data_IF_745092884177
#
_entry.id   IF_745092884177
#
_cell.length_a   1.000
_cell.length_b   1.000
_cell.length_c   1.000
_cell.angle_alpha   90.00
_cell.angle_beta   90.00
_cell.angle_gamma   90.00
#
_symmetry.space_group_name_H-M   'P 1'
#
loop_
_entity.id
_entity.type
_entity.pdbx_description
1 polymer ?
#
# COMPACT_ATOMS: atom_id res chain seq x y z
N UNK A 1 5.44 41.46 -21.84
CA UNK A 1 7.10 41.62 -20.89
C UNK A 1 6.66 40.56 -19.42
N UNK A 2 5.50 41.59 -19.06
CA UNK A 2 5.14 40.86 -17.54
C UNK A 2 4.89 39.64 -17.41
N UNK A 3 4.34 38.65 -18.31
CA UNK A 3 3.83 37.50 -18.43
C UNK A 3 5.03 36.64 -19.15
N UNK A 4 5.70 37.17 -19.77
CA UNK A 4 7.76 36.06 -19.81
C UNK A 4 8.44 36.77 -18.91
N UNK A 5 8.53 37.27 -17.92
CA UNK A 5 9.10 37.51 -16.31
C UNK A 5 8.75 36.39 -15.51
N UNK A 6 7.22 36.68 -15.34
CA UNK A 6 6.58 35.48 -14.46
C UNK A 6 6.68 34.57 -14.94
N UNK A 7 6.68 33.65 -16.14
CA UNK A 7 7.42 32.63 -16.50
C UNK A 7 8.84 32.01 -16.29
N UNK A 8 9.49 32.94 -16.40
CA UNK A 8 10.48 32.41 -16.28
C UNK A 8 11.25 32.76 -14.47
N UNK A 9 10.72 33.16 -13.54
CA UNK A 9 10.04 33.38 -12.61
C UNK A 9 9.92 32.07 -11.57
N UNK A 10 8.94 31.62 -12.25
CA UNK A 10 7.73 30.15 -12.01
C UNK A 10 8.96 29.17 -12.34
N UNK A 11 9.76 29.74 -13.35
CA UNK A 11 10.79 28.17 -13.76
C UNK A 11 11.55 27.72 -12.80
N UNK A 12 12.27 29.38 -12.57
CA UNK A 12 12.94 29.39 -11.53
C UNK A 12 12.72 28.72 -10.39
N UNK A 13 12.05 29.19 -9.79
CA UNK A 13 11.25 28.51 -8.92
C UNK A 13 11.35 27.20 -8.84
N UNK A 14 10.70 26.41 -9.76
CA UNK A 14 10.09 25.23 -9.45
C UNK A 14 11.18 24.22 -10.03
N UNK A 15 12.50 24.59 -10.46
CA UNK A 15 13.92 24.46 -10.53
C UNK A 15 14.34 24.07 -9.17
N UNK A 16 14.71 25.08 -8.41
CA UNK A 16 14.88 25.32 -7.30
C UNK A 16 14.25 24.04 -5.94
N UNK A 17 12.67 24.23 -6.27
CA UNK A 17 11.99 22.97 -5.29
C UNK A 17 12.71 21.61 -5.96
N UNK A 18 12.35 21.72 -7.20
CA UNK A 18 13.00 19.97 -7.80
C UNK A 18 14.45 19.80 -6.87
N UNK A 19 15.46 20.68 -6.95
CA UNK A 19 16.69 20.20 -5.87
C UNK A 19 16.59 20.09 -5.07
N UNK A 20 15.59 20.56 -4.41
CA UNK A 20 15.49 20.33 -2.56
C UNK A 20 15.08 19.39 -2.93
N UNK A 21 13.30 19.00 -3.71
CA UNK A 21 13.08 17.24 -3.18
C UNK A 21 14.03 16.45 -3.58
N UNK A 22 14.91 16.67 -4.71
CA UNK A 22 15.79 15.37 -4.78
C UNK A 22 16.89 15.64 -3.93
N UNK A 23 17.68 16.54 -3.09
CA UNK A 23 18.38 16.51 -2.21
C UNK A 23 17.82 16.00 -1.18
N UNK A 24 16.33 15.99 -0.44
CA UNK A 24 15.72 15.37 0.28
C UNK A 24 15.44 13.92 0.08
N UNK A 25 15.41 13.83 -0.97
CA UNK A 25 14.98 12.04 -2.00
C UNK A 25 13.38 11.86 -1.18
N UNK A 26 12.95 13.22 -2.04
CA UNK A 26 10.97 13.11 -2.14
C UNK A 26 10.95 13.28 -3.39
N UNK A 27 9.99 12.11 -4.03
CA UNK A 27 9.39 12.23 -5.39
C UNK A 27 8.63 13.38 -5.49
N UNK A 28 8.30 13.77 -6.87
CA UNK A 28 7.64 14.46 -7.32
C UNK A 28 7.22 14.24 -8.64
N UNK A 29 6.47 14.46 -8.97
CA UNK A 29 5.58 14.70 -10.58
C UNK A 29 6.38 15.64 -11.27
N UNK A 30 6.64 14.82 -12.45
CA UNK A 30 7.30 15.70 -13.53
C UNK A 30 6.47 15.80 -15.28
N UNK A 31 6.30 16.74 -15.08
CA UNK A 31 5.34 17.16 -16.18
C UNK A 31 6.31 17.16 -17.43
N UNK A 32 6.25 16.81 -18.25
CA UNK A 32 7.58 17.46 -19.86
C UNK A 32 8.50 17.25 -19.31
N UNK A 33 9.10 16.44 -18.68
CA UNK A 33 10.35 15.79 -18.79
C UNK A 33 10.72 15.29 -20.14
N UNK A 34 11.90 15.43 -21.56
CA UNK A 34 12.06 14.46 -21.59
C UNK A 34 12.92 13.39 -21.60
N UNK A 35 12.22 12.26 -21.94
CA UNK A 35 12.41 10.98 -20.96
C UNK A 35 13.65 10.48 -21.41
N UNK A 36 14.66 10.13 -20.46
CA UNK A 36 15.58 9.81 -20.59
C UNK A 36 15.32 8.36 -20.57
N UNK A 37 15.99 7.65 -22.18
CA UNK A 37 15.57 5.90 -22.39
C UNK A 37 16.85 5.51 -21.40
N UNK A 38 16.65 4.49 -20.20
CA UNK A 38 17.95 3.75 -19.40
C UNK A 38 18.23 2.70 -20.67
N UNK A 39 19.84 2.88 -20.82
CA UNK A 39 20.42 1.94 -21.67
C UNK A 39 20.48 0.92 -21.10
N UNK A 40 20.16 -0.39 -21.54
CA UNK A 40 19.59 -1.65 -21.09
C UNK A 40 18.21 -1.97 -20.61
N UNK A 41 17.36 -1.18 -21.07
CA UNK A 41 16.26 -2.14 -20.29
C UNK A 41 15.73 -3.02 -21.65
N UNK A 42 15.29 -3.78 -20.32
CA UNK A 42 14.87 -5.21 -21.02
C UNK A 42 13.63 -4.82 -21.67
N UNK A 43 13.56 -5.00 -23.09
CA UNK A 43 11.95 -4.58 -23.98
C UNK A 43 11.28 -5.94 -23.51
N UNK A 44 9.93 -5.03 -22.94
CA UNK A 44 9.04 -5.62 -23.24
C UNK A 44 8.56 -6.82 -24.55
N UNK A 45 8.49 -8.15 -24.42
CA UNK A 45 8.01 -9.24 -25.14
C UNK A 45 6.66 -9.40 -25.04
N UNK A 46 5.32 -9.22 -26.47
CA UNK A 46 4.11 -9.11 -25.80
C UNK A 46 4.16 -10.62 -25.91
N UNK A 47 4.32 -11.49 -26.52
CA UNK A 47 4.14 -12.79 -26.74
C UNK A 47 4.70 -13.46 -25.65
N UNK A 48 5.25 -13.28 -24.70
CA UNK A 48 5.65 -13.86 -23.71
C UNK A 48 4.65 -13.94 -22.57
N UNK A 49 3.39 -13.50 -23.05
CA UNK A 49 2.15 -13.88 -21.64
C UNK A 49 2.25 -12.44 -21.06
N UNK A 50 2.96 -11.39 -21.39
CA UNK A 50 3.07 -10.23 -20.28
C UNK A 50 2.41 -9.36 -20.75
N UNK A 51 1.45 -8.96 -21.77
CA UNK A 51 0.86 -8.05 -22.25
C UNK A 51 0.89 -6.90 -21.57
N UNK A 52 1.53 -6.07 -19.47
CA UNK A 52 1.21 -5.90 -19.16
C UNK A 52 1.82 -4.31 -18.66
N UNK A 53 3.19 -4.06 -19.61
CA UNK A 53 4.01 -3.53 -19.97
C UNK A 53 4.22 -3.49 -21.58
N UNK A 54 3.89 -2.14 -21.79
CA UNK A 54 3.99 -2.20 -23.54
C UNK A 54 5.37 -1.34 -23.81
N UNK A 55 5.82 -0.91 -22.68
CA UNK A 55 6.55 0.61 -22.25
C UNK A 55 7.81 0.22 -22.15
N UNK A 56 9.07 0.80 -22.17
CA UNK A 56 10.43 1.17 -21.59
C UNK A 56 10.20 2.09 -20.13
N UNK A 57 10.78 1.63 -19.06
CA UNK A 57 10.88 2.19 -18.11
C UNK A 57 11.77 3.31 -18.20
N UNK A 58 11.69 4.73 -18.66
CA UNK A 58 12.40 5.68 -18.00
C UNK A 58 12.36 6.42 -16.30
N UNK A 59 13.71 7.18 -16.35
CA UNK A 59 13.55 7.87 -15.27
C UNK A 59 12.18 8.62 -14.78
N UNK A 60 11.40 9.23 -15.93
CA UNK A 60 10.40 10.17 -15.51
C UNK A 60 9.06 8.96 -15.66
N UNK A 61 9.47 8.08 -15.90
CA UNK A 61 7.70 7.32 -15.41
C UNK A 61 8.16 6.51 -14.13
N UNK A 62 9.45 6.01 -14.08
CA UNK A 62 9.89 5.41 -12.63
C UNK A 62 9.83 6.55 -11.07
N UNK A 63 9.97 7.93 -11.61
CA UNK A 63 9.74 8.77 -10.53
C UNK A 63 8.17 9.12 -10.37
N UNK A 64 7.26 9.17 -11.44
CA UNK A 64 5.87 9.37 -11.59
C UNK A 64 5.26 8.29 -10.63
N UNK A 65 5.76 6.58 -11.09
CA UNK A 65 5.72 5.73 -10.42
C UNK A 65 5.94 6.00 -8.60
N UNK A 66 7.10 6.80 -8.59
CA UNK A 66 7.92 6.81 -6.90
C UNK A 66 6.56 7.95 -6.11
N UNK A 67 6.61 8.62 -6.96
CA UNK A 67 5.20 9.56 -6.36
C UNK A 67 4.11 9.12 -6.09
N UNK A 68 3.78 8.26 -6.25
CA UNK A 68 2.55 7.30 -6.44
C UNK A 68 2.43 6.68 -4.80
N UNK A 69 3.48 5.85 -4.60
CA UNK A 69 3.98 5.03 -3.41
C UNK A 69 5.00 5.07 -2.54
N UNK A 70 5.23 6.44 -2.77
CA UNK A 70 6.58 6.63 -0.94
C UNK A 70 5.95 6.62 0.15
N UNK A 71 6.52 6.26 1.10
CA UNK A 71 6.41 5.82 2.36
C UNK A 71 7.40 7.44 3.17
N UNK A 72 7.97 6.36 4.06
CA UNK A 72 9.13 7.17 4.45
C UNK A 72 10.47 7.52 3.55
N UNK A 73 11.01 8.10 3.67
CA UNK A 73 11.88 8.45 2.21
C UNK A 73 13.55 8.12 3.13
N UNK A 74 13.86 7.67 4.29
CA UNK A 74 14.95 7.67 4.95
C UNK A 74 15.23 6.03 4.83
N UNK A 75 14.14 5.21 4.83
CA UNK A 75 14.38 3.51 5.02
C UNK A 75 13.54 3.42 3.24
N UNK A 76 13.68 2.30 3.24
CA UNK A 76 12.89 1.41 2.35
C UNK A 76 13.23 -0.50 2.80
N UNK A 77 12.32 -1.08 2.71
CA UNK A 77 12.57 -2.69 3.00
C UNK A 77 12.89 -3.39 1.27
N UNK A 78 14.05 -4.15 1.59
CA UNK A 78 14.09 -5.36 0.04
C UNK A 78 14.19 -6.85 0.35
N UNK A 79 12.77 -7.19 -0.14
CA UNK A 79 13.17 -9.09 -0.42
C UNK A 79 14.01 -9.82 -0.32
N UNK A 80 14.43 -10.51 0.80
CA UNK A 80 15.61 -11.69 0.98
C UNK A 80 15.78 -12.45 -0.21
N UNK A 81 16.46 -13.15 -0.48
CA UNK A 81 16.62 -14.53 -1.37
C UNK A 81 15.85 -15.67 -0.84
N UNK A 82 15.98 -15.69 0.41
CA UNK A 82 14.88 -16.66 1.22
C UNK A 82 13.42 -16.41 1.32
N UNK A 83 12.76 -15.35 0.96
CA UNK A 83 11.57 -14.58 1.45
C UNK A 83 11.85 -13.51 2.31
N UNK A 84 10.79 -13.03 2.82
CA UNK A 84 10.64 -11.98 3.95
C UNK A 84 11.24 -10.83 3.52
N UNK A 85 10.97 -9.93 4.46
CA UNK A 85 11.53 -8.24 3.96
C UNK A 85 12.19 -7.41 5.13
N UNK A 86 13.12 -6.84 4.96
CA UNK A 86 14.18 -6.89 5.69
C UNK A 86 14.45 -4.89 5.84
N UNK A 87 14.42 -4.19 6.55
CA UNK A 87 14.83 -2.77 6.11
C UNK A 87 16.31 -2.46 5.81
N UNK A 88 16.77 -1.95 4.75
CA UNK A 88 18.01 -1.70 4.67
C UNK A 88 18.63 -0.58 5.08
N UNK A 89 19.94 -1.11 5.75
CA UNK A 89 21.12 -0.61 6.55
C UNK A 89 22.39 -0.32 5.82
N UNK A 90 23.20 0.90 5.96
CA UNK A 90 24.35 0.94 5.68
C UNK A 90 25.24 -0.13 6.02
N UNK A 91 25.17 -0.02 7.68
CA UNK A 91 25.74 -0.70 8.39
C UNK A 91 25.78 -2.30 8.53
N UNK A 92 24.68 -2.91 7.41
CA UNK A 92 24.42 -4.19 7.28
C UNK A 92 25.26 -5.86 7.13
N UNK A 93 26.22 -4.79 6.57
CA UNK A 93 27.46 -6.25 6.48
C UNK A 93 28.43 -5.98 7.09
N UNK A 94 28.62 -5.06 7.80
CA UNK A 94 29.54 -4.46 9.02
C UNK A 94 29.64 -5.58 10.13
N UNK A 95 30.58 -6.46 10.04
CA UNK A 95 30.57 -7.32 11.27
C UNK A 95 31.07 -6.65 12.64
N UNK A 96 31.37 -5.30 12.53
CA UNK A 96 31.74 -4.81 14.05
C UNK A 96 30.32 -4.23 14.58
N UNK A 97 29.22 -3.50 13.13
CA UNK A 97 28.07 -2.93 13.98
C UNK A 97 27.17 -3.56 13.29
N UNK A 98 27.11 -4.39 12.90
CA UNK A 98 26.04 -4.93 12.70
C UNK A 98 25.48 -6.35 13.59
N UNK A 99 24.38 -6.72 14.72
CA UNK A 99 24.83 -7.82 15.54
C UNK A 99 24.38 -9.53 14.67
N UNK A 100 23.48 -8.63 13.77
CA UNK A 100 22.27 -9.86 13.08
C UNK A 100 23.80 -10.53 12.36
N UNK A 101 24.76 -10.03 12.14
CA UNK A 101 25.96 -10.80 10.69
C UNK A 101 26.63 -12.00 12.47
N UNK A 102 26.98 -11.39 13.10
CA UNK A 102 27.37 -12.54 14.53
C UNK A 102 26.01 -13.27 15.34
N UNK A 103 25.27 -13.48 14.54
CA UNK A 103 23.86 -14.21 15.08
C UNK A 103 22.83 -13.91 15.99
N UNK A 104 23.49 -12.36 16.35
CA UNK A 104 22.34 -11.82 16.92
C UNK A 104 20.94 -11.39 16.76
N UNK A 105 19.77 -11.46 17.82
CA UNK A 105 18.78 -11.63 17.33
C UNK A 105 18.25 -9.98 17.76
N UNK A 106 18.72 -9.05 18.02
CA UNK A 106 18.71 -7.62 18.15
C UNK A 106 17.52 -7.32 16.88
N UNK A 107 16.09 -6.96 17.22
CA UNK A 107 15.32 -5.94 16.15
C UNK A 107 16.07 -4.88 15.77
N UNK A 108 16.16 -4.77 14.12
CA UNK A 108 17.01 -3.72 13.65
C UNK A 108 16.11 -1.73 13.74
N UNK A 109 15.38 -1.80 14.58
CA UNK A 109 14.54 -0.45 14.95
C UNK A 109 15.09 -0.44 16.54
N UNK A 110 15.29 -1.37 17.05
CA UNK A 110 16.05 -0.89 18.41
C UNK A 110 17.80 -1.13 18.37
N UNK A 111 18.18 -1.29 16.94
CA UNK A 111 19.45 -1.18 17.15
C UNK A 111 19.83 0.17 17.41
N UNK A 112 21.84 0.32 17.97
CA UNK A 112 21.95 1.54 18.73
C UNK A 112 23.11 1.97 16.96
N UNK A 113 23.11 0.81 15.87
CA UNK A 113 24.16 0.97 15.39
C UNK A 113 23.40 0.99 13.65
N UNK A 114 22.41 1.40 13.92
CA UNK A 114 21.44 1.31 12.42
C UNK A 114 21.34 2.93 11.85
N UNK A 115 22.15 2.60 10.84
CA UNK A 115 21.79 3.48 9.94
C UNK A 115 20.67 3.43 8.36
N UNK A 116 20.22 3.90 8.45
CA UNK A 116 18.60 3.61 7.15
C UNK A 116 19.83 4.28 6.04
N UNK A 117 19.20 3.30 5.03
CA UNK A 117 19.53 3.31 3.57
C UNK A 117 18.24 3.78 2.59
N UNK A 118 18.86 5.11 2.44
CA UNK A 118 17.37 6.12 1.54
C UNK A 118 16.85 5.11 0.31
N UNK A 119 15.82 4.92 -0.27
CA UNK A 119 15.13 4.18 -1.27
C UNK A 119 15.60 5.68 -2.18
N UNK A 120 16.06 5.08 -3.58
CA UNK A 120 16.70 5.72 -4.50
C UNK A 120 15.97 5.41 -5.78
N UNK A 121 16.13 6.18 -6.99
CA UNK A 121 15.47 6.11 -8.13
C UNK A 121 15.86 4.52 -8.96
N UNK A 122 17.31 4.24 -8.82
CA UNK A 122 17.92 3.27 -9.57
C UNK A 122 17.02 1.81 -8.55
N UNK A 123 16.71 2.29 -7.62
CA UNK A 123 16.04 1.10 -6.87
C UNK A 123 14.96 0.74 -7.18
N UNK A 124 14.18 1.63 -7.42
CA UNK A 124 12.91 1.56 -7.81
C UNK A 124 12.86 1.25 -9.26
N UNK A 125 13.95 1.81 -10.37
CA UNK A 125 13.94 1.35 -11.68
C UNK A 125 14.48 -0.35 -11.60
N UNK A 126 15.11 -0.49 -10.72
CA UNK A 126 15.49 -2.15 -10.92
C UNK A 126 14.64 -2.88 -10.34
N UNK A 127 13.42 -2.71 -9.40
CA UNK A 127 12.29 -3.46 -9.08
C UNK A 127 10.89 -3.40 -9.95
N UNK A 128 10.93 -1.82 -10.40
CA UNK A 128 10.12 -2.21 -12.14
C UNK A 128 10.72 -3.58 -13.70
N UNK A 129 11.87 -3.64 -13.32
CA UNK A 129 12.75 -4.27 -14.43
C UNK A 129 12.64 -5.58 -13.79
N UNK A 130 12.77 -6.04 -12.46
CA UNK A 130 12.36 -7.21 -12.34
C UNK A 130 13.59 -8.26 -12.69
N UNK A 131 14.85 -7.70 -12.58
CA UNK A 131 16.23 -8.23 -13.49
C UNK A 131 16.71 -9.51 -12.16
N UNK A 132 16.41 -9.45 -11.31
CA UNK A 132 16.97 -10.81 -10.06
C UNK A 132 16.35 -11.52 -9.93
N UNK A 133 16.98 -13.09 -10.55
CA UNK A 133 16.23 -13.98 -10.24
C UNK A 133 15.71 -14.62 -8.87
N UNK A 134 16.19 -14.12 -7.72
CA UNK A 134 16.01 -14.72 -6.46
C UNK A 134 15.18 -13.11 -5.69
N UNK A 135 14.59 -12.71 -6.41
CA UNK A 135 13.84 -11.12 -6.21
C UNK A 135 14.25 -10.64 -5.02
N UNK A 136 15.57 -10.19 -5.32
CA UNK A 136 16.39 -9.38 -4.66
C UNK A 136 16.35 -8.06 -4.85
N UNK A 137 15.28 -7.82 -5.45
CA UNK A 137 15.18 -6.30 -6.68
C UNK A 137 13.84 -6.15 -5.99
N UNK A 138 13.20 -6.88 -5.27
CA UNK A 138 11.45 -6.93 -4.81
C UNK A 138 11.76 -5.63 -3.38
N UNK A 139 11.05 -4.54 -3.68
CA UNK A 139 11.16 -3.49 -2.87
C UNK A 139 9.52 -3.37 -1.72
N UNK A 140 9.73 -3.02 -0.65
CA UNK A 140 8.75 -2.40 0.13
C UNK A 140 8.87 -0.89 1.01
N UNK A 141 7.70 -0.70 0.74
CA UNK A 141 8.14 0.59 1.49
C UNK A 141 7.28 1.10 3.20
N UNK A 142 7.63 1.93 3.92
CA UNK A 142 6.89 1.88 5.19
C UNK A 142 6.08 3.30 4.82
N UNK A 143 4.61 3.09 4.83
CA UNK A 143 4.04 3.78 4.03
C UNK A 143 3.50 5.09 6.10
N UNK A 144 3.39 4.81 7.14
CA UNK A 144 3.50 5.28 7.86
C UNK A 144 4.89 6.25 8.46
N UNK A 145 4.37 7.66 7.64
CA UNK A 145 5.33 8.50 7.86
C UNK A 145 6.09 9.28 9.22
N UNK A 146 7.21 10.22 9.64
CA UNK A 146 7.39 10.42 10.57
C UNK A 146 6.30 11.33 11.40
N UNK A 147 6.16 12.15 11.05
CA UNK A 147 4.73 12.76 11.37
C UNK A 147 3.50 12.34 12.10
N UNK A 148 3.34 10.77 11.69
CA UNK A 148 2.00 9.79 12.01
C UNK A 148 0.74 9.81 10.86
N UNK A 149 1.68 10.58 9.61
CA UNK A 149 0.79 10.44 8.44
C UNK A 149 0.98 10.11 7.42
N UNK A 150 0.04 9.48 6.47
CA UNK A 150 0.20 8.49 5.16
C UNK A 150 -0.41 8.95 4.25
N UNK A 151 0.22 8.50 3.34
CA UNK A 151 -0.40 8.98 1.74
C UNK A 151 -1.47 8.36 1.01
N UNK A 152 -1.81 7.04 1.47
CA UNK A 152 -2.42 5.98 0.96
C UNK A 152 -2.95 4.92 1.77
N UNK A 153 -4.10 4.30 1.89
CA UNK A 153 -4.16 3.12 2.91
C UNK A 153 -4.19 2.12 2.19
N UNK A 154 -3.76 0.85 2.58
CA UNK A 154 -3.82 -0.49 1.63
C UNK A 154 -4.69 -1.54 2.23
N UNK A 155 -5.33 -2.15 1.58
CA UNK A 155 -5.64 -3.24 2.57
C UNK A 155 -5.10 -4.86 1.90
N UNK A 156 -4.49 -5.60 2.63
CA UNK A 156 -3.30 -6.43 2.23
C UNK A 156 -4.89 -7.81 2.75
N UNK A 157 -5.20 -8.76 1.53
CA UNK A 157 -5.83 -10.11 1.36
C UNK A 157 -4.84 -10.82 1.18
N UNK A 158 -4.59 -11.69 1.76
CA UNK A 158 -3.53 -13.12 1.17
C UNK A 158 -4.70 -13.83 1.98
N UNK A 159 -4.11 -15.29 0.68
CA UNK A 159 -4.51 -16.49 1.26
C UNK A 159 -3.32 -17.62 1.78
N UNK A 160 -3.03 -17.86 3.38
CA UNK A 160 -2.14 -18.24 3.71
C UNK A 160 -2.27 -19.58 4.03
N UNK A 161 -3.38 -20.36 3.40
CA UNK A 161 -3.21 -22.03 3.13
C UNK A 161 -2.44 -22.27 2.95
N UNK A 162 -1.40 -22.60 4.31
CA UNK A 162 -0.03 -23.45 3.19
C UNK A 162 -0.70 -25.33 3.33
N UNK A 163 0.22 -25.58 2.22
CA UNK A 163 -0.02 -26.90 2.16
C UNK A 163 -1.26 -28.00 1.75
N UNK A 164 -2.21 -27.37 1.41
CA UNK A 164 -3.23 -28.22 0.09
C UNK A 164 -1.78 -28.51 -0.48
N UNK A 165 -1.92 -29.71 -0.47
CA UNK A 165 -0.94 -30.73 -1.54
C UNK A 165 -2.02 -30.53 -2.80
N UNK A 166 -1.59 -30.38 -3.94
CA UNK A 166 -2.12 -30.28 -5.00
C UNK A 166 -3.11 -31.65 -5.04
N UNK A 167 -4.27 -31.68 -4.50
CA UNK A 167 -5.31 -31.90 -4.90
C UNK A 167 -6.33 -31.83 -5.73
N UNK A 168 -6.38 -32.84 -7.16
CA UNK A 168 -6.68 -32.33 -7.94
C UNK A 168 -8.66 -32.19 -8.28
N UNK A 169 -8.94 -31.61 -6.96
CA UNK A 169 -10.32 -30.80 -6.56
C UNK A 169 -10.47 -29.47 -6.82
N UNK A 170 -10.06 -28.61 -7.97
CA UNK A 170 -10.16 -26.98 -8.18
C UNK A 170 -11.21 -26.69 -7.02
N UNK A 171 -10.83 -25.36 -6.82
CA UNK A 171 -11.89 -24.06 -6.42
C UNK A 171 -11.51 -23.37 -5.28
N UNK A 172 -10.76 -23.81 -4.53
CA UNK A 172 -10.74 -23.12 -2.97
C UNK A 172 -9.88 -21.49 -3.28
N UNK A 173 -8.99 -21.66 -4.80
CA UNK A 173 -7.74 -20.43 -4.62
C UNK A 173 -8.46 -19.07 -5.22
N UNK A 174 -10.13 -18.70 -5.50
CA UNK A 174 -10.22 -17.72 -5.84
C UNK A 174 -11.65 -17.26 -4.95
N UNK A 175 -11.95 -17.43 -3.19
CA UNK A 175 -12.37 -17.15 -2.38
C UNK A 175 -12.03 -15.86 -1.78
N UNK A 176 -10.67 -15.78 -1.68
CA UNK A 176 -10.77 -14.52 -1.21
C UNK A 176 -10.61 -13.27 -2.76
N UNK A 177 -11.07 -13.71 -3.78
CA UNK A 177 -12.21 -12.33 -4.84
C UNK A 177 -13.24 -11.95 -4.57
N UNK A 178 -13.86 -12.71 -3.53
CA UNK A 178 -15.30 -12.37 -2.96
C UNK A 178 -15.01 -11.03 -2.51
N UNK A 179 -14.50 -11.27 -1.07
CA UNK A 179 -14.31 -10.30 -0.01
C UNK A 179 -13.06 -8.55 -0.73
N UNK A 180 -12.53 -9.17 -1.78
CA UNK A 180 -11.96 -8.07 -2.40
C UNK A 180 -13.13 -7.49 -3.26
N UNK A 181 -13.50 -8.11 -4.16
CA UNK A 181 -14.60 -7.31 -4.74
C UNK A 181 -16.14 -6.61 -3.83
N UNK A 182 -16.28 -7.57 -2.02
CA UNK A 182 -16.92 -6.69 -1.62
C UNK A 182 -16.37 -5.25 -1.16
N UNK A 183 -15.16 -5.43 -0.84
CA UNK A 183 -14.27 -3.95 -0.57
C UNK A 183 -14.03 -3.06 -1.90
N UNK A 184 -13.75 -3.49 -2.86
CA UNK A 184 -14.13 -3.23 -4.48
C UNK A 184 -15.81 -1.80 -4.63
N UNK A 185 -16.91 -3.58 -4.29
CA UNK A 185 -17.91 -2.63 -4.86
C UNK A 185 -18.19 -1.53 -3.24
N UNK A 186 -18.09 -1.55 -2.20
CA UNK A 186 -18.35 -0.80 -1.48
C UNK A 186 -17.79 1.04 -1.76
N UNK A 187 -16.40 0.90 -1.78
CA UNK A 187 -15.83 1.87 -2.51
C UNK A 187 -16.37 2.54 -3.43
N UNK A 188 -16.79 1.77 -4.74
CA UNK A 188 -17.70 2.30 -6.08
C UNK A 188 -18.83 3.07 -5.71
N UNK A 189 -19.46 2.07 -4.63
CA UNK A 189 -20.94 2.92 -4.26
C UNK A 189 -21.04 4.36 -3.81
N UNK A 190 -19.76 4.31 -3.20
CA UNK A 190 -19.71 5.63 -2.44
C UNK A 190 -18.48 6.36 -2.90
N UNK A 191 -18.08 6.41 -4.15
CA UNK A 191 -17.58 7.06 -5.34
C UNK A 191 -16.52 6.76 -5.01
N UNK A 192 -15.55 6.28 -4.43
CA UNK A 192 -14.33 5.58 -4.14
C UNK A 192 -13.39 5.06 -5.09
N UNK A 193 -12.97 4.83 -6.40
CA UNK A 193 -11.72 4.37 -7.22
C UNK A 193 -10.70 3.53 -6.46
N UNK A 194 -10.57 2.61 -5.88
CA UNK A 194 -9.44 2.22 -4.75
C UNK A 194 -8.76 1.62 -6.60
N UNK A 195 -7.48 1.33 -6.47
CA UNK A 195 -6.61 -0.04 -6.96
C UNK A 195 -6.27 -1.10 -6.49
N UNK A 196 -7.04 -2.34 -7.41
CA UNK A 196 -6.10 -3.85 -7.08
C UNK A 196 -5.66 -4.04 -7.77
N UNK A 197 -4.66 -4.68 -6.82
CA UNK A 197 -3.39 -5.12 -7.33
C UNK A 197 -3.30 -6.77 -7.27
N UNK A 198 -3.53 -7.73 -8.08
CA UNK A 198 -2.95 -9.08 -7.66
C UNK A 198 -1.83 -8.50 -6.78
N UNK A 199 -1.71 -9.58 -5.62
CA UNK A 199 -0.40 -9.91 -4.74
C UNK A 199 1.24 -10.62 -6.10
N UNK A 200 2.12 -10.02 -5.59
CA UNK A 200 3.17 -10.52 -6.07
C UNK A 200 3.15 -12.58 -6.20
N UNK A 201 2.32 -12.96 -5.70
CA UNK A 201 2.09 -14.48 -5.17
C UNK A 201 1.42 -14.75 -6.15
N UNK A 202 0.49 -14.21 -6.16
CA UNK A 202 -1.11 -14.39 -6.91
C UNK A 202 -1.40 -15.07 -6.29
N UNK A 203 -1.80 -15.36 -5.14
CA UNK A 203 -2.65 -15.75 -4.21
C UNK A 203 -3.09 -15.18 -2.91
N UNK A 204 -3.44 -13.45 -3.71
CA UNK A 204 -3.93 -12.78 -2.78
C UNK A 204 -4.12 -11.11 -3.38
N UNK A 205 -4.52 -10.08 -2.69
CA UNK A 205 -4.39 -8.85 -3.49
C UNK A 205 -4.46 -7.66 -2.01
N UNK A 206 -3.78 -6.80 -2.81
CA UNK A 206 -3.85 -4.98 -2.19
C UNK A 206 -5.28 -4.20 -2.89
N UNK A 207 -5.64 -3.76 -2.34
CA UNK A 207 -6.13 -2.71 -2.41
C UNK A 207 -6.00 -1.25 -1.87
N UNK A 208 -5.54 -0.63 -2.71
CA UNK A 208 -5.12 0.67 -2.57
C UNK A 208 -5.91 1.46 -3.04
N UNK A 209 -6.03 2.69 -2.00
CA UNK A 209 -6.66 4.11 -1.74
C UNK A 209 -5.79 4.95 -1.77
N UNK A 210 -5.68 6.23 -2.26
CA UNK A 210 -4.70 7.06 -2.33
C UNK A 210 -5.06 8.86 -1.86
N UNK A 211 -4.05 9.16 -1.01
CA UNK A 211 -4.83 10.37 -0.84
C UNK A 211 -4.28 11.81 -1.68
N UNK A 212 -4.78 13.04 -1.86
CA UNK A 212 -3.88 14.00 -2.26
C UNK A 212 -3.34 14.77 -1.74
N UNK A 213 -3.34 14.91 -0.04
CA UNK A 213 -2.16 15.70 0.70
C UNK A 213 -2.26 14.18 1.53
N UNK A 214 -1.03 14.01 2.30
CA UNK A 214 -0.68 13.67 3.94
C UNK A 214 -1.94 13.51 4.79
N UNK A 215 -2.72 12.62 5.06
CA UNK A 215 -3.98 13.14 6.06
C UNK A 215 -3.28 11.88 7.34
N UNK A 216 -3.59 12.12 8.63
CA UNK A 216 -3.51 11.22 9.88
C UNK A 216 -3.87 9.74 9.59
N UNK A 217 -2.52 9.35 10.08
CA UNK A 217 -3.10 7.72 10.18
C UNK A 217 -3.99 7.35 10.87
N UNK A 218 -4.41 7.88 12.17
CA UNK A 218 -5.46 7.26 12.54
C UNK A 218 -6.57 7.68 11.78
N UNK A 219 -6.74 9.08 11.14
CA UNK A 219 -8.03 9.31 10.09
C UNK A 219 -8.15 8.27 9.35
N UNK A 220 -7.21 7.66 8.79
CA UNK A 220 -6.88 6.68 7.41
C UNK A 220 -7.20 5.50 7.72
N UNK A 221 -6.55 5.42 8.75
CA UNK A 221 -7.30 3.79 9.71
C UNK A 221 -8.66 3.68 9.94
N UNK A 222 -9.50 4.83 10.48
CA UNK A 222 -10.55 4.62 11.14
C UNK A 222 -11.47 4.81 9.67
N UNK A 223 -11.32 5.47 8.86
CA UNK A 223 -12.00 5.49 7.61
C UNK A 223 -11.89 4.09 7.23
N UNK A 224 -10.85 3.18 6.74
CA UNK A 224 -10.76 2.06 6.08
C UNK A 224 -11.39 1.06 7.10
N UNK A 225 -11.08 1.26 8.50
CA UNK A 225 -12.37 0.55 9.05
C UNK A 225 -13.62 0.38 9.07
N UNK A 226 -14.09 1.82 8.85
CA UNK A 226 -15.62 1.54 8.43
C UNK A 226 -16.11 1.11 7.08
N UNK A 227 -15.18 1.10 6.24
CA UNK A 227 -15.10 0.57 4.76
C UNK A 227 -15.22 -0.78 4.97
N UNK A 228 -14.33 -1.63 5.19
CA UNK A 228 -14.75 -2.89 5.80
C UNK A 228 -15.73 -2.77 6.38
N UNK A 229 -16.24 -2.63 7.56
CA UNK A 229 -17.40 -2.84 8.18
C UNK A 229 -18.65 -2.50 8.00
N UNK A 230 -18.60 -1.95 6.62
CA UNK A 230 -19.71 -1.67 5.35
C UNK A 230 -19.36 -2.46 4.36
N UNK A 231 -18.82 -3.04 3.81
CA UNK A 231 -18.41 -4.19 3.11
C UNK A 231 -18.96 -5.19 3.80
N UNK A 232 -18.29 -6.08 4.50
CA UNK A 232 -19.01 -7.39 5.37
C UNK A 232 -20.25 -7.10 5.49
N UNK A 233 -21.17 -5.99 5.65
CA UNK A 233 -22.81 -6.28 6.21
C UNK A 233 -23.31 -6.16 4.48
N UNK A 234 -22.97 -5.37 3.54
CA UNK A 234 -23.26 -5.14 2.87
C UNK A 234 -23.82 -6.52 1.61
N UNK A 235 -22.44 -7.37 2.00
CA UNK A 235 -22.84 -8.66 1.06
C UNK A 235 -23.18 -9.55 1.73
N UNK A 236 -23.37 -9.65 3.15
CA UNK A 236 -23.71 -10.54 4.02
C UNK A 236 -22.26 -11.84 4.58
N UNK A 237 -21.27 -11.58 4.21
CA UNK A 237 -20.25 -11.72 4.17
C UNK A 237 -19.78 -11.81 6.26
N UNK A 238 -19.78 -13.46 6.45
CA UNK A 238 -19.97 -13.51 7.60
C UNK A 238 -18.51 -13.11 8.79
N UNK A 239 -17.48 -12.91 7.93
CA UNK A 239 -16.44 -12.69 8.20
C UNK A 239 -15.40 -11.82 6.94
N UNK A 240 -14.22 -11.05 6.82
CA UNK A 240 -13.38 -10.91 5.90
C UNK A 240 -12.10 -12.29 6.31
N UNK A 241 -12.19 -13.31 6.20
CA UNK A 241 -11.50 -14.52 6.05
C UNK A 241 -9.81 -14.13 5.92
N UNK A 242 -9.90 -13.26 4.52
CA UNK A 242 -8.58 -13.67 3.71
C UNK A 242 -7.69 -12.36 4.00
N UNK A 243 -8.64 -11.24 4.97
CA UNK A 243 -8.08 -9.99 4.92
C UNK A 243 -7.17 -9.75 6.34
N UNK A 244 -6.05 -10.11 5.78
CA UNK A 244 -4.56 -9.83 6.96
C UNK A 244 -4.80 -8.73 7.89
N UNK A 245 -4.64 -7.58 7.02
CA UNK A 245 -3.89 -6.20 7.84
C UNK A 245 -4.33 -5.18 6.88
N UNK A 246 -4.55 -3.44 7.34
CA UNK A 246 -4.57 -2.31 6.45
C UNK A 246 -2.80 -2.13 7.17
N UNK A 247 -2.36 -1.42 5.72
CA UNK A 247 -1.34 -0.78 6.34
C UNK A 247 -1.34 1.17 5.88
N UNK A 248 -1.54 2.12 6.51
CA UNK A 248 -0.27 2.07 7.87
C UNK A 248 -1.32 0.98 9.04
N UNK A 249 -0.61 0.02 9.79
CA UNK A 249 -1.16 -0.84 10.68
C UNK A 249 -1.50 0.05 11.78
N UNK A 250 -0.73 1.02 12.05
CA UNK A 250 -0.73 1.69 13.42
C UNK A 250 -0.85 3.42 13.16
N UNK A 251 -1.48 4.17 14.55
CA UNK A 251 -1.55 5.36 14.24
C UNK A 251 -0.50 5.77 14.01
N UNK A 252 0.86 5.53 15.30
CA UNK A 252 2.04 6.35 15.44
C UNK A 252 2.93 4.97 15.50
N UNK A 253 4.39 5.32 15.57
CA UNK A 253 5.33 4.55 15.64
C UNK A 253 6.56 5.11 16.12
N UNK A 254 7.65 4.41 17.06
CA UNK A 254 8.77 5.24 17.88
C UNK A 254 9.51 4.28 16.52
N UNK A 255 9.38 3.32 15.89
CA UNK A 255 10.48 2.76 15.05
C UNK A 255 10.11 3.61 13.79
N UNK A 256 10.07 2.24 12.48
CA UNK A 256 9.56 2.24 11.30
C UNK A 256 8.36 1.34 10.44
N UNK A 257 7.73 1.29 11.89
CA UNK A 257 5.90 0.73 11.24
C UNK A 257 6.34 -0.28 10.29
N UNK A 258 5.21 -1.23 9.94
CA UNK A 258 4.92 -2.17 9.13
C UNK A 258 5.02 -1.60 7.26
N UNK A 259 6.02 -2.79 6.65
CA UNK A 259 6.07 -1.89 5.28
C UNK A 259 5.21 -2.90 4.68
N UNK A 260 4.65 -2.41 3.33
CA UNK A 260 4.25 -3.01 1.91
C UNK A 260 5.36 -3.22 1.08
N UNK A 261 4.76 -4.62 0.30
CA UNK A 261 5.58 -4.61 -0.78
C UNK A 261 4.71 -3.11 -1.95
N UNK A 262 5.89 -2.89 -2.82
CA UNK A 262 5.38 -2.16 -3.80
C UNK A 262 5.31 -3.19 -5.43
N UNK A 263 3.98 -2.77 -5.93
CA UNK A 263 3.51 -3.38 -7.13
C UNK A 263 4.27 -2.75 -8.02
N UNK A 264 4.33 -3.50 -9.16
CA UNK A 264 4.38 -4.09 -10.68
C UNK A 264 6.16 -3.83 -10.58
N UNK A 265 6.20 -5.00 -9.68
CA UNK A 265 7.34 -5.64 -10.04
C UNK A 265 7.57 -6.68 -11.06
N UNK A 266 8.99 -6.40 -12.06
CA UNK A 266 8.70 -6.17 -13.52
C UNK A 266 9.04 -8.01 -13.76
N UNK A 267 9.35 -8.59 -12.67
CA UNK A 267 9.63 -10.60 -13.05
C UNK A 267 8.01 -10.82 -12.54
N UNK A 268 7.74 -10.64 -11.73
CA UNK A 268 6.00 -11.01 -11.15
C UNK A 268 4.96 -10.59 -12.18
N UNK A 269 5.59 -9.51 -13.00
CA UNK A 269 4.22 -9.20 -13.92
C UNK A 269 4.44 -10.03 -15.05
N UNK A 270 5.39 -11.32 -15.48
CA UNK A 270 5.50 -11.43 -16.89
C UNK A 270 4.15 -12.70 -16.15
N UNK A 271 4.10 -13.12 -15.15
CA UNK A 271 3.45 -14.04 -14.82
C UNK A 271 1.74 -13.41 -14.12
N UNK A 272 1.63 -12.14 -14.86
CA UNK A 272 0.40 -11.45 -14.66
C UNK A 272 0.03 -11.20 -13.08
N UNK A 273 0.72 -11.45 -12.15
CA UNK A 273 1.09 -11.52 -10.66
C UNK A 273 1.84 -9.68 -10.57
N UNK A 274 1.67 -8.96 -9.02
CA UNK A 274 1.51 -7.45 -9.19
C UNK A 274 1.40 -6.46 -9.77
N UNK A 275 0.19 -6.84 -10.73
CA UNK A 275 -0.43 -5.67 -11.39
C UNK A 275 -1.61 -5.91 -10.96
N UNK A 276 -2.49 -4.01 -11.61
CA UNK A 276 -3.74 -3.73 -11.63
C UNK A 276 -4.48 -4.59 -12.56
N UNK A 277 -5.57 -4.81 -11.58
CA UNK A 277 -6.64 -6.03 -12.05
C UNK A 277 -7.93 -5.21 -12.46
N UNK A 278 -8.97 -5.63 -13.19
CA UNK A 278 -10.44 -5.12 -13.35
C UNK A 278 -10.46 -5.80 -12.54
N UNK A 279 -12.13 -5.50 -12.60
CA UNK A 279 -13.32 -6.83 -12.58
C UNK A 279 -13.84 -7.86 -12.23
N UNK A 280 -12.90 -8.27 -13.27
CA UNK A 280 -13.09 -9.74 -14.03
C UNK A 280 -11.69 -10.79 -13.59
N UNK A 281 -10.63 -9.63 -12.73
CA UNK A 281 -9.75 -10.38 -12.03
C UNK A 281 -8.51 -10.25 -13.42
N UNK A 282 -8.89 -9.74 -14.63
CA UNK A 282 -7.89 -9.83 -15.90
C UNK A 282 -7.09 -8.49 -15.61
N UNK A 283 -5.68 -8.66 -15.66
CA UNK A 283 -4.30 -7.08 -15.51
C UNK A 283 -4.98 -6.27 -16.61
N UNK A 284 -4.99 -4.98 -16.35
CA UNK A 284 -5.42 -4.35 -17.09
C UNK A 284 -4.03 -4.17 -18.16
N UNK A 285 -4.31 -3.89 -19.86
CA UNK A 285 -3.47 -4.22 -20.74
C UNK A 285 -2.08 -3.04 -20.41
N UNK A 286 -2.78 -1.64 -19.99
CA UNK A 286 -1.59 -0.59 -19.81
C UNK A 286 -1.91 -0.41 -17.99
N UNK A 287 -0.87 -0.71 -17.56
CA UNK A 287 -0.64 -0.67 -16.00
C UNK A 287 -0.34 0.69 -15.63
N UNK A 288 0.12 1.05 -16.40
CA UNK A 288 0.66 2.78 -15.94
C UNK A 288 -0.54 3.56 -16.69
N UNK A 289 -1.27 3.78 -17.50
CA UNK A 289 -2.40 4.70 -17.59
C UNK A 289 -3.13 4.00 -16.57
N UNK A 290 -3.86 3.07 -16.18
CA UNK A 290 -4.55 3.04 -15.31
C UNK A 290 -3.75 3.50 -13.78
N UNK A 291 -2.41 3.18 -13.60
CA UNK A 291 -2.05 3.57 -12.02
C UNK A 291 -2.08 5.52 -12.09
N UNK A 292 -1.31 5.90 -13.66
CA UNK A 292 -0.62 7.41 -13.47
C UNK A 292 -2.13 8.67 -14.04
N UNK A 293 -2.83 8.10 -14.30
CA UNK A 293 -3.99 8.79 -15.22
C UNK A 293 -5.19 8.08 -15.35
N UNK A 294 -5.60 7.19 -14.62
CA UNK A 294 -6.85 6.73 -13.94
C UNK A 294 -6.98 7.24 -12.79
N UNK A 295 -5.88 6.83 -11.77
CA UNK A 295 -5.97 6.58 -10.24
C UNK A 295 -6.64 8.25 -9.86
N UNK A 296 -7.83 8.00 -9.49
CA UNK A 296 -8.47 8.90 -8.15
C UNK A 296 -8.03 9.38 -6.71
N UNK A 297 -7.61 10.07 -6.67
CA UNK A 297 -7.11 10.87 -4.85
C UNK A 297 -8.29 10.86 -4.10
N UNK A 298 -8.26 10.71 -2.94
CA UNK A 298 -9.01 11.34 -1.62
C UNK A 298 -8.97 12.64 -1.29
N UNK A 299 -9.42 13.75 -0.70
CA UNK A 299 -9.34 14.75 0.03
C UNK A 299 -9.48 14.22 1.11
N UNK A 300 -9.41 15.37 1.99
CA UNK A 300 -9.74 14.81 3.49
C UNK A 300 -11.29 14.98 3.85
N UNK A 301 -11.44 15.92 3.33
CA UNK A 301 -12.90 16.55 3.64
C UNK A 301 -13.48 15.35 2.61
N UNK A 302 -13.41 14.65 1.90
CA UNK A 302 -13.85 13.67 1.06
C UNK A 302 -14.03 12.44 2.50
N UNK A 303 -13.39 11.92 2.87
CA UNK A 303 -12.53 11.38 4.29
C UNK A 303 -13.98 11.36 4.95
N UNK A 304 -13.78 12.82 5.70
CA UNK A 304 -14.54 13.23 6.78
C UNK A 304 -16.01 13.20 6.34
N UNK A 305 -16.77 13.56 5.40
CA UNK A 305 -17.82 13.80 4.38
C UNK A 305 -18.18 12.03 4.82
N UNK A 306 -17.71 10.98 4.15
CA UNK A 306 -18.26 9.93 4.17
C UNK A 306 -18.41 9.16 5.45
N UNK A 307 -16.96 9.44 6.38
CA UNK A 307 -17.20 9.02 7.71
C UNK A 307 -18.40 9.67 8.49
N UNK A 308 -19.05 10.70 8.57
CA UNK A 308 -20.11 11.53 9.15
C UNK A 308 -21.06 10.47 8.25
N UNK A 309 -20.91 10.26 6.92
CA UNK A 309 -22.45 10.35 6.24
C UNK A 309 -22.67 8.69 7.42
N UNK A 310 -21.78 7.52 7.46
CA UNK A 310 -21.63 6.29 7.54
C UNK A 310 -22.04 6.10 9.21
N UNK A 311 -21.28 6.85 10.16
CA UNK A 311 -21.80 7.25 11.48
C UNK A 311 -23.07 7.75 11.68
N UNK A 312 -23.71 8.90 10.87
CA UNK A 312 -25.20 8.95 10.77
C UNK A 312 -26.08 7.80 10.44
N UNK A 313 -25.86 7.00 9.53
CA UNK A 313 -26.76 5.62 9.06
C UNK A 313 -26.51 5.05 10.02
N UNK A 314 -25.48 4.41 10.47
CA UNK A 314 -24.99 3.40 11.90
C UNK A 314 -25.31 3.81 13.30
N UNK A 315 -26.09 5.40 13.65
CA UNK A 315 -26.42 5.56 14.63
C UNK A 315 -27.92 5.47 14.66
N UNK A 316 -28.43 5.86 13.20
CA UNK A 316 -29.82 5.30 12.66
C UNK A 316 -30.37 3.79 12.62
N UNK A 317 -29.83 3.37 12.65
CA UNK A 317 -29.89 1.80 12.27
C UNK A 317 -29.45 0.65 13.59
N UNK A 318 -29.05 1.66 14.90
CA UNK A 318 -29.21 1.60 16.31
C UNK A 318 -30.01 2.02 17.00
N UNK A 319 -30.56 2.75 16.50
CA UNK A 319 -31.81 3.91 17.24
C UNK A 319 -31.22 4.44 18.60
N UNK A 320 -30.14 5.07 17.88
CA UNK A 320 -29.32 6.11 18.89
C UNK A 320 -29.18 6.94 18.33
N UNK A 321 -29.30 8.30 19.10
CA UNK A 321 -29.37 9.62 18.82
C UNK A 321 -28.29 10.23 18.35
N UNK A 322 -27.96 10.92 17.33
CA UNK A 322 -26.75 11.34 16.50
C UNK A 322 -25.97 11.85 17.22
N UNK A 323 -25.75 12.20 18.20
CA UNK A 323 -25.26 13.22 19.42
C UNK A 323 -24.09 12.17 19.82
N UNK A 324 -24.35 10.99 20.28
CA UNK A 324 -23.47 9.64 20.39
C UNK A 324 -22.48 9.30 19.70
N UNK A 325 -21.47 10.60 19.39
CA UNK A 325 -20.35 10.11 18.88
C UNK A 325 -19.72 8.78 18.90
N UNK A 326 -18.75 8.67 17.82
CA UNK A 326 -17.80 7.55 17.97
C UNK A 326 -16.20 8.01 19.41
N UNK A 327 -16.67 8.87 19.74
CA UNK A 327 -15.30 9.43 20.48
C UNK A 327 -15.57 7.99 21.67
N UNK A 328 -16.46 7.84 22.58
CA UNK A 328 -16.35 6.59 23.22
C UNK A 328 -16.52 5.07 22.44
N UNK A 329 -16.44 4.43 21.18
CA UNK A 329 -16.28 3.34 21.22
C UNK A 329 -14.98 2.82 21.35
N UNK A 330 -14.81 1.54 22.16
CA UNK A 330 -13.96 0.83 22.23
C UNK A 330 -13.00 0.55 20.67
N UNK A 331 -11.72 0.85 20.42
CA UNK A 331 -11.22 0.70 19.41
C UNK A 331 -10.91 -0.45 18.73
N UNK A 332 -11.70 -1.30 18.13
CA UNK A 332 -11.81 -2.68 17.40
C UNK A 332 -10.30 -3.25 17.86
N UNK A 333 -9.59 -2.61 17.08
CA UNK A 333 -8.21 -3.27 17.21
C UNK A 333 -7.19 -2.91 18.57
N UNK A 334 -8.06 -2.25 19.41
CA UNK A 334 -7.18 -2.49 21.10
C UNK A 334 -6.90 -3.60 21.36
N UNK A 335 -5.53 -4.33 22.17
CA UNK A 335 -5.89 -5.42 23.14
C UNK A 335 -6.85 -4.94 24.14
N UNK A 336 -7.29 -5.93 24.13
CA UNK A 336 -8.28 -6.30 26.01
C UNK A 336 -7.57 -7.38 26.53
N UNK A 337 -6.60 -7.14 27.55
CA UNK A 337 -6.87 -8.18 28.32
C UNK A 337 -5.84 -8.99 28.22
N UNK A 338 -4.52 -8.48 27.29
CA UNK A 338 -3.30 -9.82 27.09
C UNK A 338 -3.80 -9.97 25.62
N UNK A 339 -5.15 -9.59 24.98
CA UNK A 339 -5.13 -10.35 23.44
C UNK A 339 -4.28 -9.51 22.59
N UNK A 340 -3.55 -10.35 21.48
CA UNK A 340 -2.41 -10.43 20.84
C UNK A 340 -2.89 -9.72 19.51
N UNK A 341 -4.23 -9.99 19.13
CA UNK A 341 -3.98 -10.29 17.74
C UNK A 341 -5.00 -9.09 16.94
N UNK A 342 -4.27 -8.82 15.87
CA UNK A 342 -4.65 -7.79 14.91
C UNK A 342 -5.81 -8.18 13.59
N UNK A 343 -6.18 -9.41 14.36
CA UNK A 343 -7.29 -10.12 13.08
C UNK A 343 -8.68 -9.74 13.61
N UNK A 344 -8.71 -8.73 14.67
CA UNK A 344 -10.03 -8.59 14.90
C UNK A 344 -10.97 -8.08 14.01
N UNK A 345 -10.56 -7.48 12.60
CA UNK A 345 -11.43 -7.28 11.69
C UNK A 345 -12.23 -8.19 10.77
N UNK A 346 -11.61 -9.18 10.17
CA UNK A 346 -11.81 -10.29 9.60
C UNK A 346 -13.04 -10.72 11.25
N UNK A 347 -12.87 -10.96 12.28
CA UNK A 347 -13.49 -11.55 13.03
C UNK A 347 -14.71 -10.77 14.40
N UNK A 348 -14.63 -9.35 13.55
CA UNK A 348 -15.65 -8.20 14.13
C UNK A 348 -16.93 -8.39 13.44
N UNK A 349 -17.56 -9.16 14.64
CA UNK A 349 -19.35 -8.81 14.03
C UNK A 349 -19.10 -7.34 15.17
N UNK A 350 -20.10 -6.78 14.08
CA UNK A 350 -20.46 -5.20 14.67
C UNK A 350 -20.84 -5.65 15.79
N UNK A 351 -20.35 -4.95 17.06
CA UNK A 351 -21.21 -4.58 18.46
C UNK A 351 -21.78 -3.49 18.78
N UNK A 352 -23.30 -4.61 18.78
CA UNK A 352 -24.44 -4.01 19.04
C UNK A 352 -24.44 -3.65 20.42
N UNK A 353 -24.34 -2.27 20.80
CA UNK A 353 -24.67 -2.15 22.29
C UNK A 353 -23.48 -2.22 22.74
N UNK A 354 -23.20 -2.17 24.14
CA UNK A 354 -22.07 -1.75 25.62
C UNK A 354 -20.42 -2.01 24.98
N UNK A 355 -20.20 -2.28 23.70
CA UNK A 355 -18.83 -2.92 23.44
C UNK A 355 -17.91 -3.79 24.21
N UNK A 356 -19.30 -4.90 24.06
CA UNK A 356 -18.72 -6.04 23.93
C UNK A 356 -18.28 -6.94 23.08
N UNK A 357 -17.33 -7.40 22.74
CA UNK A 357 -16.78 -8.08 21.72
C UNK A 357 -16.88 -10.01 21.86
N UNK A 358 -17.52 -10.36 20.72
CA UNK A 358 -17.70 -11.78 21.08
C UNK A 358 -16.55 -12.62 19.56
N UNK A 359 -15.52 -13.32 20.13
CA UNK A 359 -15.09 -13.84 19.44
C UNK A 359 -15.61 -14.68 18.77
N UNK A 360 -16.20 -15.38 17.77
CA UNK A 360 -16.64 -16.17 17.12
C UNK A 360 -15.39 -16.96 15.98
#
# INVERSE_FOLDING_TARGET
>A
DSLRRLVRSLQDENKRLKEQLDKANIPYDTENVFAEKIENLQEYDPDQGGRILSQYITKDLANRYFSMFWGRTDVYARRGAKGGYFPQCNNRWNDSLCPKNRGGKQSCETCGNKDWTKLTLEKIISHLLGMKKDGSDVLGVYPLLEDGACRFIVFDFDNHEKGAEQTDFANTDEEWHDEVDALRMMCEINGIKPLVERSRSGRGAHVWIFFKKPVSASLARNFGFLLLDKGSASINLKSFHYYDRMYPSQDVTSGIGNLIALPLQGRALKDGNSAFVDKNWNAYPDQWDILLNQTEKLGTDDIERLMAKWQGELAQAAGIPAAVTMQNRPKPWKKKDGFVKTDVVGKMHIVLGDGIYVDT
#
